data_IF_029267542311
#
_entry.id   IF_029267542311
#
_cell.length_a   1.000
_cell.length_b   1.000
_cell.length_c   1.000
_cell.angle_alpha   90.00
_cell.angle_beta   90.00
_cell.angle_gamma   90.00
#
_symmetry.space_group_name_H-M   'P 1'
#
loop_
_entity.id
_entity.type
_entity.pdbx_description
1 polymer ?
#
# COMPACT_ATOMS: atom_id res chain seq x y z
N UNK A 1 -18.65 11.72 -85.49
CA UNK A 1 -19.39 13.86 -84.94
C UNK A 1 -20.44 13.95 -84.04
N UNK A 2 -20.04 14.68 -83.37
CA UNK A 2 -21.00 14.56 -81.96
C UNK A 2 -22.47 15.25 -82.08
N UNK A 3 -23.67 14.85 -81.24
CA UNK A 3 -24.66 15.56 -81.09
C UNK A 3 -25.98 14.79 -81.18
N UNK A 4 -26.80 14.73 -80.13
CA UNK A 4 -28.18 15.01 -79.59
C UNK A 4 -28.39 14.06 -78.75
N UNK A 5 -28.76 14.91 -77.03
CA UNK A 5 -29.56 14.43 -76.24
C UNK A 5 -31.15 15.49 -76.58
N UNK A 6 -32.32 14.45 -76.41
CA UNK A 6 -33.19 15.23 -75.48
C UNK A 6 -34.52 14.06 -74.85
N UNK A 7 -35.05 14.15 -73.59
CA UNK A 7 -36.23 13.55 -72.80
C UNK A 7 -36.44 12.54 -72.74
N UNK A 8 -36.53 13.07 -71.25
CA UNK A 8 -37.54 12.98 -70.28
C UNK A 8 -38.47 11.35 -69.80
N UNK A 9 -38.08 10.72 -69.33
CA UNK A 9 -39.90 10.02 -68.66
C UNK A 9 -39.71 9.83 -66.98
N UNK A 10 -40.68 11.00 -66.22
CA UNK A 10 -41.60 10.84 -65.48
C UNK A 10 -41.38 9.33 -64.85
N UNK A 11 -40.94 9.63 -63.30
CA UNK A 11 -41.25 8.49 -62.58
C UNK A 11 -41.56 8.86 -61.82
N UNK A 12 -43.04 9.43 -60.63
CA UNK A 12 -43.64 9.72 -59.30
C UNK A 12 -42.98 8.59 -58.45
N UNK A 13 -42.32 9.22 -57.41
CA UNK A 13 -41.81 8.26 -56.07
C UNK A 13 -42.39 8.78 -54.97
N UNK A 14 -43.22 8.02 -54.48
CA UNK A 14 -43.92 7.42 -53.39
C UNK A 14 -43.64 8.01 -52.40
N UNK A 15 -44.07 9.21 -51.46
CA UNK A 15 -43.52 9.22 -49.74
C UNK A 15 -43.50 8.17 -49.15
N UNK A 16 -42.33 7.86 -48.52
CA UNK A 16 -42.80 6.37 -47.49
C UNK A 16 -41.90 7.59 -45.99
N UNK A 17 -43.16 7.84 -44.97
CA UNK A 17 -42.59 8.37 -43.82
C UNK A 17 -42.03 7.20 -43.39
N UNK A 18 -40.27 7.44 -42.77
CA UNK A 18 -39.87 6.47 -41.82
C UNK A 18 -40.02 7.05 -40.60
N UNK A 19 -40.70 6.39 -39.83
CA UNK A 19 -40.74 6.84 -38.60
C UNK A 19 -39.67 6.82 -37.84
N UNK A 20 -38.71 7.73 -37.15
CA UNK A 20 -37.31 7.24 -36.39
C UNK A 20 -37.27 7.00 -35.50
N UNK A 21 -36.91 5.49 -35.32
CA UNK A 21 -36.85 4.66 -34.26
C UNK A 21 -35.99 5.20 -33.61
N UNK A 22 -36.37 6.51 -32.19
CA UNK A 22 -35.72 6.67 -30.96
C UNK A 22 -35.13 5.32 -30.03
N UNK A 23 -33.45 5.30 -30.58
CA UNK A 23 -33.23 4.53 -29.26
C UNK A 23 -33.15 5.55 -28.13
N UNK A 24 -34.05 4.55 -26.90
CA UNK A 24 -33.62 5.21 -25.76
C UNK A 24 -32.37 4.83 -25.24
N UNK A 25 -31.41 5.45 -25.18
CA UNK A 25 -29.77 5.40 -24.50
C UNK A 25 -30.66 5.45 -22.95
N UNK A 26 -30.07 4.63 -22.71
CA UNK A 26 -30.09 3.67 -21.31
C UNK A 26 -28.56 4.80 -20.56
N UNK A 27 -28.98 5.45 -20.07
CA UNK A 27 -27.90 6.68 -19.17
C UNK A 27 -27.14 5.64 -18.60
N UNK A 28 -25.96 5.82 -18.42
CA UNK A 28 -24.92 5.41 -17.70
C UNK A 28 -25.24 4.49 -16.69
N UNK A 29 -25.79 3.82 -15.93
CA UNK A 29 -25.59 2.94 -14.56
C UNK A 29 -24.26 2.95 -14.42
N UNK A 30 -23.24 4.05 -14.51
CA UNK A 30 -21.98 3.91 -13.70
C UNK A 30 -22.12 4.51 -12.00
N UNK A 31 -23.07 3.52 -11.49
CA UNK A 31 -22.72 3.87 -10.02
C UNK A 31 -21.94 2.67 -9.97
N UNK A 32 -20.70 3.13 -9.98
CA UNK A 32 -19.35 1.86 -9.78
C UNK A 32 -18.92 2.78 -8.18
N UNK A 33 -19.47 3.03 -6.98
CA UNK A 33 -18.70 3.20 -5.96
C UNK A 33 -17.36 1.83 -5.56
N UNK A 34 -16.43 2.84 -5.82
CA UNK A 34 -15.00 1.47 -5.25
C UNK A 34 -14.86 0.71 -6.71
N UNK A 35 -14.24 1.40 -7.67
CA UNK A 35 -12.61 1.07 -8.26
C UNK A 35 -12.58 -0.05 -8.64
N UNK A 36 -13.78 -0.87 -9.14
CA UNK A 36 -13.19 -2.38 -9.68
C UNK A 36 -13.50 -1.96 -11.35
N UNK A 37 -12.68 -2.06 -12.87
CA UNK A 37 -13.17 -2.18 -14.05
C UNK A 37 -13.09 -3.46 -14.50
N UNK A 38 -14.18 -3.91 -15.30
CA UNK A 38 -14.57 -5.09 -15.63
C UNK A 38 -13.54 -6.19 -16.53
N UNK A 39 -12.19 -5.96 -16.17
CA UNK A 39 -10.62 -6.66 -16.23
C UNK A 39 -10.77 -6.54 -15.34
N UNK A 40 -10.41 -6.14 -14.31
CA UNK A 40 -10.32 -6.50 -12.81
C UNK A 40 -10.98 -7.81 -12.23
N UNK A 41 -12.06 -7.87 -12.41
CA UNK A 41 -13.04 -9.00 -12.61
C UNK A 41 -12.69 -9.71 -12.97
N UNK A 42 -12.01 -10.80 -14.03
CA UNK A 42 -11.46 -12.03 -14.33
C UNK A 42 -10.31 -12.30 -13.59
N UNK A 43 -9.44 -11.53 -13.65
CA UNK A 43 -7.85 -11.45 -13.21
C UNK A 43 -8.06 -11.84 -11.52
N UNK A 44 -9.12 -11.36 -10.55
CA UNK A 44 -9.83 -11.58 -9.34
C UNK A 44 -10.32 -13.06 -9.62
N UNK A 45 -10.88 -13.53 -10.43
CA UNK A 45 -11.34 -14.53 -10.58
C UNK A 45 -10.74 -15.41 -10.74
N UNK A 46 -9.77 -15.78 -11.38
CA UNK A 46 -8.54 -16.30 -11.45
C UNK A 46 -7.34 -16.43 -10.21
N UNK A 47 -7.57 -15.33 -9.34
CA UNK A 47 -6.85 -14.85 -8.19
C UNK A 47 -6.40 -16.27 -7.15
N UNK A 48 -6.00 -16.28 -6.49
CA UNK A 48 -5.34 -17.18 -5.16
C UNK A 48 -6.16 -16.19 -3.83
N UNK A 49 -7.27 -17.17 -3.26
CA UNK A 49 -8.27 -16.60 -1.74
C UNK A 49 -7.21 -16.77 -1.08
N UNK A 50 -6.87 -15.73 -0.25
CA UNK A 50 -5.97 -15.92 0.88
C UNK A 50 -6.62 -17.04 1.92
N UNK A 51 -8.04 -16.89 1.86
CA UNK A 51 -8.51 -17.80 2.96
C UNK A 51 -9.01 -18.64 2.49
N UNK A 52 -9.30 -19.35 1.24
CA UNK A 52 -9.74 -20.67 0.65
C UNK A 52 -8.10 -20.92 0.47
N UNK A 53 -7.77 -20.68 -0.34
CA UNK A 53 -6.47 -21.48 -1.20
C UNK A 53 -5.04 -21.36 -0.37
N UNK A 54 -4.98 -20.43 0.60
CA UNK A 54 -3.33 -19.85 1.40
C UNK A 54 -3.34 -20.78 2.60
N UNK A 55 -4.47 -19.52 3.42
CA UNK A 55 -4.25 -19.99 4.64
C UNK A 55 -4.71 -21.13 5.05
N UNK A 56 -3.68 -21.49 6.40
CA UNK A 56 -4.21 -22.86 7.41
C UNK A 56 -4.01 -24.28 5.93
N UNK A 57 -3.43 -24.15 5.02
CA UNK A 57 -3.35 -25.08 3.97
C UNK A 57 -1.94 -25.47 4.12
N UNK A 58 -1.69 -26.91 3.87
CA UNK A 58 -0.60 -27.97 3.96
C UNK A 58 0.30 -27.49 2.81
N UNK A 59 1.46 -27.62 2.92
CA UNK A 59 2.44 -27.53 2.28
C UNK A 59 3.44 -28.67 1.88
N UNK A 60 3.46 -28.76 0.77
CA UNK A 60 3.85 -30.22 0.02
C UNK A 60 5.36 -29.68 -0.72
N UNK A 61 6.12 -30.54 -0.77
CA UNK A 61 7.52 -30.47 -1.88
C UNK A 61 7.02 -31.24 -3.11
N UNK A 62 7.57 -31.86 -4.06
CA UNK A 62 7.26 -31.79 -5.57
C UNK A 62 7.30 -33.54 -5.22
N UNK A 63 7.67 -34.24 -4.27
CA UNK A 63 7.45 -35.90 -4.04
C UNK A 63 6.41 -35.96 -3.32
N UNK A 64 5.55 -35.02 -2.99
CA UNK A 64 4.51 -35.21 -2.14
C UNK A 64 5.06 -35.16 -0.15
N UNK A 65 6.07 -34.68 -0.18
CA UNK A 65 6.20 -34.76 0.93
C UNK A 65 5.68 -33.69 1.82
N UNK A 66 4.73 -33.74 3.05
CA UNK A 66 4.39 -33.00 3.76
C UNK A 66 5.80 -32.21 4.68
N UNK A 67 5.80 -30.69 4.45
CA UNK A 67 6.78 -29.80 4.33
C UNK A 67 6.42 -28.57 5.66
N UNK A 68 5.39 -28.49 5.75
CA UNK A 68 4.41 -27.58 7.17
C UNK A 68 2.89 -27.18 6.80
N UNK A 69 2.77 -26.05 7.15
CA UNK A 69 1.54 -25.31 7.10
C UNK A 69 2.12 -23.56 6.65
N UNK A 70 0.97 -23.11 5.86
CA UNK A 70 0.76 -21.67 5.67
C UNK A 70 0.08 -21.15 6.99
N UNK A 71 1.06 -20.50 7.57
CA UNK A 71 0.82 -19.75 8.72
C UNK A 71 0.44 -18.00 8.54
N UNK A 72 0.75 -17.44 7.69
CA UNK A 72 0.68 -15.98 7.63
C UNK A 72 1.13 -15.62 5.71
N UNK A 73 0.57 -14.36 5.31
CA UNK A 73 0.85 -14.13 4.47
C UNK A 73 1.42 -12.50 4.09
N UNK A 74 2.98 -11.97 4.08
CA UNK A 74 3.59 -10.88 4.29
C UNK A 74 2.85 -10.38 2.61
N UNK A 75 2.63 -8.62 3.00
CA UNK A 75 2.10 -7.64 2.32
C UNK A 75 3.20 -6.52 2.00
N UNK A 76 3.49 -6.93 1.07
CA UNK A 76 4.97 -5.93 1.24
C UNK A 76 4.53 -4.28 1.03
N UNK A 77 5.37 -2.84 1.40
CA UNK A 77 5.16 -1.78 1.37
C UNK A 77 4.15 -1.10 0.02
N UNK A 78 4.16 -2.09 -1.46
CA UNK A 78 4.06 -1.69 -2.45
C UNK A 78 2.69 -2.14 -2.80
N UNK A 79 2.24 -2.88 -2.36
CA UNK A 79 0.74 -3.39 -1.57
C UNK A 79 0.60 -4.76 -2.24
N UNK A 80 1.59 -5.50 -2.57
CA UNK A 80 1.99 -6.81 -3.64
C UNK A 80 2.04 -7.90 -2.09
N UNK A 81 1.12 -9.20 -2.60
CA UNK A 81 1.74 -10.08 -1.53
C UNK A 81 3.56 -10.72 -1.81
N UNK A 82 4.20 -10.86 -0.67
CA UNK A 82 5.92 -10.73 -1.43
C UNK A 82 6.17 -12.52 -0.86
N UNK A 83 5.55 -12.52 0.61
CA UNK A 83 5.61 -13.93 0.95
C UNK A 83 4.86 -14.30 1.76
N UNK A 84 5.01 -16.07 2.15
CA UNK A 84 4.37 -16.96 2.49
C UNK A 84 5.14 -17.23 4.05
N UNK A 85 4.15 -17.08 5.42
CA UNK A 85 4.91 -18.06 6.43
C UNK A 85 4.79 -19.09 6.37
N UNK A 86 5.40 -20.23 6.49
CA UNK A 86 5.33 -21.36 6.62
C UNK A 86 5.92 -22.08 7.87
N UNK A 87 4.88 -22.48 8.63
CA UNK A 87 5.51 -23.03 9.77
C UNK A 87 5.57 -24.62 9.65
N UNK A 88 7.03 -24.68 9.59
CA UNK A 88 7.61 -26.20 9.52
C UNK A 88 7.41 -27.22 10.58
N UNK A 89 6.47 -26.98 11.61
CA UNK A 89 5.73 -28.20 12.44
C UNK A 89 7.23 -28.04 13.86
N UNK A 90 6.62 -27.69 14.83
CA UNK A 90 7.80 -28.26 15.96
C UNK A 90 8.63 -29.34 15.75
N UNK A 91 9.98 -29.00 15.98
CA UNK A 91 10.93 -30.58 16.06
C UNK A 91 11.03 -31.08 17.43
N UNK A 92 10.71 -32.18 17.56
CA UNK A 92 11.01 -32.54 18.87
C UNK A 92 12.49 -31.72 19.99
N UNK A 93 11.59 -30.97 20.57
CA UNK A 93 12.58 -30.37 21.64
C UNK A 93 12.69 -28.89 21.53
N UNK A 94 12.27 -28.09 20.11
CA UNK A 94 12.28 -26.75 19.50
C UNK A 94 11.32 -26.10 19.41
N UNK A 95 10.69 -25.49 19.77
CA UNK A 95 9.64 -24.30 19.96
C UNK A 95 9.29 -24.40 17.88
N UNK A 96 7.88 -23.17 18.00
CA UNK A 96 7.75 -23.08 16.40
C UNK A 96 9.10 -22.28 15.51
N UNK A 97 8.99 -23.00 14.45
CA UNK A 97 10.09 -22.38 13.52
C UNK A 97 9.62 -22.04 12.47
N UNK A 98 8.80 -20.92 11.96
CA UNK A 98 8.22 -20.24 11.00
C UNK A 98 9.49 -19.98 10.24
N UNK A 99 9.08 -19.86 8.51
CA UNK A 99 9.96 -19.42 7.21
C UNK A 99 9.21 -18.92 6.21
N UNK A 100 10.04 -17.91 5.95
CA UNK A 100 9.53 -16.38 5.38
C UNK A 100 9.99 -17.35 3.79
N UNK A 101 9.05 -17.45 3.00
CA UNK A 101 8.85 -18.18 1.81
C UNK A 101 8.45 -16.93 0.54
N UNK A 102 9.13 -16.79 -0.73
CA UNK A 102 8.59 -16.01 -1.61
C UNK A 102 7.50 -16.35 -2.17
N UNK A 103 6.18 -15.77 -2.48
CA UNK A 103 5.34 -15.99 -2.77
C UNK A 103 5.54 -16.83 -4.53
N UNK A 104 6.16 -16.57 -5.31
CA UNK A 104 6.88 -16.85 -6.69
C UNK A 104 6.98 -18.55 -6.75
N UNK A 105 7.80 -18.54 -5.40
CA UNK A 105 8.55 -20.39 -5.08
C UNK A 105 7.17 -21.14 -5.07
N UNK A 106 5.83 -20.71 -4.49
CA UNK A 106 4.72 -21.44 -4.15
C UNK A 106 4.05 -21.75 -5.55
N UNK A 107 3.44 -23.17 -5.86
CA UNK A 107 2.96 -23.47 -7.15
C UNK A 107 1.57 -24.57 -6.45
N UNK A 108 0.43 -23.94 -7.42
CA UNK A 108 -0.76 -24.98 -7.27
C UNK A 108 -0.84 -25.80 -8.22
N UNK A 109 -0.59 -27.45 -7.42
CA UNK A 109 -0.27 -28.83 -8.33
C UNK A 109 -1.83 -29.53 -7.41
N UNK A 110 -2.99 -29.09 -8.38
CA UNK A 110 -4.21 -29.96 -8.24
C UNK A 110 -5.04 -29.80 -7.23
N UNK A 111 -5.15 -28.69 -6.40
CA UNK A 111 -5.77 -28.03 -5.24
C UNK A 111 -4.75 -28.14 -4.16
N UNK A 112 -3.34 -28.50 -4.27
CA UNK A 112 -1.91 -28.33 -3.24
C UNK A 112 -0.67 -27.56 -3.47
N UNK A 113 -0.96 -27.54 -2.38
CA UNK A 113 0.42 -25.92 -2.44
C UNK A 113 1.33 -26.50 -2.22
N UNK A 114 2.70 -26.74 -3.58
CA UNK A 114 3.72 -27.26 -3.30
C UNK A 114 4.86 -26.50 -3.89
N UNK A 115 6.15 -26.46 -3.07
CA UNK A 115 7.34 -25.66 -3.05
C UNK A 115 8.47 -26.48 -3.59
N UNK A 116 9.01 -26.41 -4.74
CA UNK A 116 9.71 -27.04 -5.23
C UNK A 116 11.34 -27.33 -4.81
N UNK A 117 11.82 -27.95 -4.17
CA UNK A 117 13.15 -28.25 -3.73
C UNK A 117 12.88 -28.18 -2.49
N UNK A 118 11.87 -27.86 -1.23
CA UNK A 118 11.86 -27.80 -0.25
C UNK A 118 11.94 -29.17 0.58
N UNK A 119 12.86 -29.12 1.78
CA UNK A 119 12.78 -30.09 2.49
C UNK A 119 12.35 -30.26 3.67
N UNK A 120 12.25 -30.65 4.45
CA UNK A 120 12.17 -30.24 6.21
C UNK A 120 13.58 -29.94 6.66
N UNK A 121 14.23 -30.47 6.33
CA UNK A 121 16.15 -30.08 6.48
C UNK A 121 16.56 -28.44 6.16
N UNK A 122 15.81 -28.88 4.91
CA UNK A 122 16.11 -26.84 4.11
C UNK A 122 15.69 -25.90 5.33
N UNK A 123 14.51 -26.41 4.98
CA UNK A 123 13.43 -25.31 6.09
C UNK A 123 14.00 -24.88 7.33
N UNK A 124 14.99 -26.51 8.01
CA UNK A 124 15.25 -25.96 9.66
C UNK A 124 16.80 -25.27 9.25
N UNK A 125 17.47 -25.17 8.27
CA UNK A 125 18.64 -24.38 7.66
C UNK A 125 18.12 -23.16 7.29
N UNK A 126 17.06 -23.13 7.23
CA UNK A 126 16.52 -21.56 6.77
C UNK A 126 16.10 -20.47 8.31
N UNK A 127 16.50 -19.21 8.36
CA UNK A 127 16.36 -18.35 9.06
C UNK A 127 15.27 -18.46 9.98
N UNK A 128 14.42 -18.24 10.78
CA UNK A 128 13.45 -18.49 11.35
C UNK A 128 13.21 -17.11 11.19
N UNK A 129 11.51 -16.68 10.34
CA UNK A 129 10.94 -15.79 10.09
C UNK A 129 10.32 -15.30 11.81
N UNK A 130 11.27 -14.13 12.46
CA UNK A 130 10.69 -13.41 13.28
C UNK A 130 9.72 -12.78 12.71
N UNK A 131 8.40 -12.11 13.41
CA UNK A 131 7.58 -11.27 13.05
C UNK A 131 8.04 -10.25 13.78
N UNK A 132 8.10 -8.97 13.31
CA UNK A 132 8.65 -7.53 13.42
C UNK A 132 7.62 -7.55 14.43
N UNK A 133 8.40 -7.64 16.35
CA UNK A 133 7.50 -7.26 17.19
C UNK A 133 7.04 -6.04 17.26
N UNK A 134 6.23 -6.00 18.07
CA UNK A 134 5.59 -4.75 17.69
C UNK A 134 6.58 -3.58 18.45
N UNK A 135 7.30 -4.37 19.43
CA UNK A 135 8.81 -3.55 20.25
C UNK A 135 9.56 -3.39 19.67
N UNK A 136 10.28 -3.86 18.40
CA UNK A 136 11.29 -3.50 17.46
C UNK A 136 10.87 -2.83 16.45
N UNK A 137 9.47 -2.47 15.61
CA UNK A 137 8.85 -1.43 14.97
C UNK A 137 8.69 -0.56 15.59
N UNK A 138 8.35 -0.29 16.80
CA UNK A 138 8.24 0.94 18.02
C UNK A 138 9.36 1.42 18.20
N UNK A 139 10.23 0.74 18.37
CA UNK A 139 11.62 1.54 18.67
C UNK A 139 12.61 1.84 17.51
N UNK A 140 12.22 1.36 16.29
CA UNK A 140 12.67 1.89 14.79
C UNK A 140 11.76 3.35 14.98
N UNK A 141 10.63 3.31 15.17
CA UNK A 141 9.73 4.47 14.95
C UNK A 141 9.77 5.57 15.74
N UNK A 142 10.16 5.04 17.29
CA UNK A 142 10.42 6.49 18.07
C UNK A 142 12.07 6.86 17.44
N UNK A 143 13.02 5.68 17.62
CA UNK A 143 14.60 6.09 16.43
C UNK A 143 13.90 7.57 15.39
N UNK A 144 13.08 6.75 14.59
CA UNK A 144 13.23 7.70 13.61
C UNK A 144 12.62 9.11 13.75
N UNK A 145 11.73 9.29 14.64
CA UNK A 145 10.92 10.27 15.05
C UNK A 145 11.73 11.25 16.11
N UNK A 146 12.99 10.69 16.79
CA UNK A 146 14.31 11.42 17.59
C UNK A 146 14.95 12.37 16.65
N UNK A 147 15.21 11.17 15.34
CA UNK A 147 15.90 11.93 14.56
C UNK A 147 15.39 13.16 13.24
N UNK A 148 13.90 12.99 13.10
CA UNK A 148 13.21 14.15 12.74
C UNK A 148 13.27 15.69 13.64
N UNK A 149 12.71 15.20 14.60
CA UNK A 149 13.07 16.21 16.01
C UNK A 149 14.37 16.98 16.07
N UNK A 150 15.80 16.06 16.04
CA UNK A 150 16.89 16.82 16.04
C UNK A 150 17.09 17.44 14.89
N UNK A 151 16.46 16.58 13.73
CA UNK A 151 16.66 17.80 12.34
C UNK A 151 15.80 18.94 12.36
N UNK A 152 15.11 18.62 12.88
CA UNK A 152 13.68 20.30 13.10
C UNK A 152 14.81 21.12 13.56
N UNK A 153 15.53 20.71 14.92
CA UNK A 153 15.84 21.53 15.91
C UNK A 153 17.35 22.32 15.41
N UNK A 154 17.90 21.57 14.45
CA UNK A 154 19.45 22.15 13.55
C UNK A 154 18.80 23.28 12.55
N UNK A 155 17.60 22.79 12.10
CA UNK A 155 16.59 23.85 10.84
C UNK A 155 17.02 25.01 12.03
N UNK A 156 16.19 25.03 13.05
CA UNK A 156 15.85 26.00 13.97
C UNK A 156 17.47 27.17 13.75
N UNK A 157 17.66 26.45 14.82
CA UNK A 157 19.56 26.58 14.48
C UNK A 157 20.26 27.77 13.59
N UNK A 158 19.89 27.15 12.79
CA UNK A 158 20.52 27.68 11.20
C UNK A 158 20.04 29.29 10.95
N UNK A 159 18.16 28.90 10.91
CA UNK A 159 17.27 29.91 11.07
C UNK A 159 17.30 30.65 11.92
N UNK A 160 17.96 30.73 13.08
CA UNK A 160 18.57 31.72 13.95
C UNK A 160 20.23 32.62 13.68
N UNK A 161 20.69 31.87 13.43
CA UNK A 161 21.64 32.42 12.45
C UNK A 161 21.82 33.21 11.24
N UNK A 162 20.64 32.66 10.25
CA UNK A 162 20.33 33.81 9.15
C UNK A 162 19.88 34.78 9.84
N UNK A 163 18.83 34.84 10.67
CA UNK A 163 18.22 35.78 11.38
C UNK A 163 19.13 36.92 12.31
N UNK A 164 20.18 36.27 12.54
CA UNK A 164 20.97 37.23 13.36
C UNK A 164 22.00 38.18 12.40
N UNK A 165 22.18 37.53 10.41
CA UNK A 165 22.74 38.44 9.74
C UNK A 165 22.01 39.38 8.99
N UNK A 166 20.36 38.92 9.19
CA UNK A 166 19.16 39.38 8.37
C UNK A 166 18.96 40.92 8.46
N UNK A 167 18.16 41.67 7.39
CA UNK A 167 17.68 42.92 7.43
C UNK A 167 16.49 42.86 8.51
N UNK A 168 16.18 43.61 8.95
CA UNK A 168 15.14 44.54 10.66
C UNK A 168 13.85 43.51 10.03
N UNK A 169 13.31 43.66 8.56
CA UNK A 169 11.67 43.27 7.81
C UNK A 169 12.18 41.52 8.15
N UNK A 170 13.25 41.09 7.51
CA UNK A 170 13.47 39.58 6.98
C UNK A 170 13.96 39.13 8.26
N UNK A 171 14.39 39.26 9.35
CA UNK A 171 14.40 39.02 10.79
C UNK A 171 13.59 38.97 11.61
N UNK A 172 12.02 39.96 11.31
CA UNK A 172 10.76 39.74 11.57
C UNK A 172 10.18 38.15 11.28
N UNK A 173 10.16 38.07 9.87
CA UNK A 173 9.51 36.96 9.33
C UNK A 173 10.33 35.71 9.72
N UNK A 174 11.71 35.67 9.76
CA UNK A 174 12.07 34.63 10.03
C UNK A 174 11.97 34.21 11.98
N UNK A 175 11.95 35.39 13.10
CA UNK A 175 11.64 34.99 13.89
C UNK A 175 10.11 34.52 14.20
N UNK A 176 9.52 34.74 13.54
CA UNK A 176 8.14 34.28 13.47
C UNK A 176 7.70 32.74 12.85
N UNK A 177 9.35 32.44 12.21
CA UNK A 177 8.74 31.31 11.77
C UNK A 177 9.76 30.23 12.75
N UNK A 178 10.69 30.67 13.45
CA UNK A 178 11.12 30.29 14.17
C UNK A 178 10.26 29.89 15.72
N UNK A 179 9.77 30.62 15.62
CA UNK A 179 8.69 30.51 16.85
C UNK A 179 7.68 29.71 16.33
N UNK A 180 7.20 29.64 15.38
CA UNK A 180 6.33 28.65 14.74
C UNK A 180 7.04 26.80 14.69
N UNK A 181 7.93 27.23 14.03
CA UNK A 181 8.87 25.48 14.35
C UNK A 181 9.27 25.04 15.95
N UNK A 182 9.50 26.48 16.54
CA UNK A 182 9.78 25.82 17.62
C UNK A 182 8.22 25.13 18.52
N UNK A 183 7.19 25.35 18.15
CA UNK A 183 6.19 25.30 18.83
C UNK A 183 5.45 24.03 18.71
N UNK A 184 5.90 23.36 17.01
CA UNK A 184 5.94 22.28 16.69
C UNK A 184 6.81 20.88 17.08
N UNK A 185 8.33 21.70 17.22
CA UNK A 185 8.84 20.52 17.92
C UNK A 185 8.72 20.34 19.46
N UNK A 186 7.82 21.75 20.15
CA UNK A 186 7.44 21.10 21.60
C UNK A 186 6.59 20.51 21.58
N UNK A 187 5.81 20.12 20.40
CA UNK A 187 4.26 19.77 20.60
C UNK A 187 4.97 18.03 19.96
N UNK A 188 5.32 17.79 18.90
CA UNK A 188 6.09 16.78 18.83
C UNK A 188 7.17 16.03 19.89
N UNK A 189 7.98 16.61 21.00
CA UNK A 189 8.78 15.79 22.07
C UNK A 189 7.57 15.49 22.76
N UNK A 190 6.44 16.18 23.09
CA UNK A 190 5.40 15.67 23.78
C UNK A 190 4.98 14.88 23.73
N UNK A 191 4.45 14.42 22.54
CA UNK A 191 4.13 13.48 22.03
C UNK A 191 4.97 12.34 21.97
N UNK A 192 6.19 12.17 21.70
CA UNK A 192 7.38 11.36 21.92
C UNK A 192 7.37 10.94 23.32
N UNK A 193 7.42 11.93 24.21
CA UNK A 193 7.20 11.61 25.39
C UNK A 193 6.22 10.49 25.74
N UNK A 194 4.96 11.16 25.70
CA UNK A 194 3.97 10.23 25.68
C UNK A 194 3.91 8.90 24.98
N UNK A 195 4.70 8.24 23.74
CA UNK A 195 4.87 7.13 22.85
C UNK A 195 5.68 6.68 23.75
N UNK A 196 6.95 6.84 24.59
CA UNK A 196 7.79 6.21 25.47
C UNK A 196 7.54 5.96 26.74
N UNK A 197 6.33 6.57 27.13
CA UNK A 197 5.87 6.22 28.05
C UNK A 197 4.84 5.27 27.95
N UNK A 198 3.63 5.25 27.31
CA UNK A 198 3.07 4.31 26.61
C UNK A 198 3.18 2.88 26.06
N UNK A 199 2.98 1.83 26.90
CA UNK A 199 3.40 0.18 27.27
C UNK A 199 2.36 0.18 25.59
N UNK A 200 2.66 -1.32 25.22
CA UNK A 200 1.98 -1.99 24.28
C UNK A 200 0.90 -2.23 23.86
N UNK A 201 -0.11 -1.53 24.47
CA UNK A 201 -1.27 -2.43 24.73
C UNK A 201 -2.29 -0.82 23.91
N UNK A 202 -1.41 -0.03 23.86
CA UNK A 202 -2.13 1.58 23.14
C UNK A 202 -1.57 1.47 21.52
N UNK A 203 -0.37 1.18 21.02
CA UNK A 203 -0.27 1.09 19.76
C UNK A 203 -0.79 1.36 18.79
N UNK A 204 -1.81 0.48 18.43
CA UNK A 204 -2.80 0.65 17.31
C UNK A 204 -3.48 2.51 17.48
N UNK A 205 -4.16 2.69 18.37
CA UNK A 205 -4.70 4.09 18.46
C UNK A 205 -3.65 5.04 18.05
N UNK A 206 -2.62 5.34 18.41
CA UNK A 206 -1.37 6.14 18.26
C UNK A 206 -1.16 5.99 17.02
N UNK A 207 -1.10 4.80 16.43
CA UNK A 207 -0.56 5.27 14.84
C UNK A 207 -1.15 5.69 13.75
N UNK A 208 -2.47 5.49 14.25
CA UNK A 208 -3.47 6.62 13.56
C UNK A 208 -3.40 8.16 13.70
N UNK A 209 -3.42 8.34 15.22
CA UNK A 209 -3.38 9.63 15.38
C UNK A 209 -1.88 10.21 14.78
N UNK A 210 -0.56 9.42 14.77
CA UNK A 210 0.73 10.52 14.27
C UNK A 210 0.35 10.34 12.50
N UNK A 211 -0.04 8.83 11.84
CA UNK A 211 -0.18 9.38 10.43
C UNK A 211 -1.00 10.59 9.92
N UNK A 212 -2.17 10.57 10.35
CA UNK A 212 -2.62 12.03 10.46
C UNK A 212 -1.67 13.14 11.17
N UNK A 213 -1.45 13.40 11.75
CA UNK A 213 -0.02 14.38 12.02
C UNK A 213 1.13 14.64 11.21
N UNK A 214 1.18 13.68 10.95
CA UNK A 214 2.77 13.92 9.62
C UNK A 214 2.39 13.92 8.22
N UNK A 215 0.70 13.68 7.86
CA UNK A 215 0.13 13.94 6.57
C UNK A 215 -0.13 15.38 6.61
N UNK A 216 -0.72 15.95 7.88
CA UNK A 216 -0.75 17.60 7.30
C UNK A 216 0.38 18.22 8.17
N UNK A 217 1.50 17.92 8.27
CA UNK A 217 3.08 17.99 8.29
C UNK A 217 2.95 18.51 6.47
N UNK A 218 2.79 17.30 5.92
CA UNK A 218 3.89 17.36 4.71
C UNK A 218 2.92 18.26 4.20
N UNK A 219 1.63 18.03 4.07
CA UNK A 219 0.55 18.93 3.26
C UNK A 219 0.68 20.55 3.74
N UNK A 220 1.27 20.76 5.06
CA UNK A 220 1.48 22.52 5.24
C UNK A 220 2.90 22.75 5.37
N UNK A 221 4.11 21.89 4.28
CA UNK A 221 5.61 21.86 3.75
C UNK A 221 5.13 22.55 2.19
N UNK A 222 4.19 21.20 1.65
CA UNK A 222 4.16 21.82 0.70
C UNK A 222 3.28 23.07 0.32
N UNK A 223 1.92 23.61 1.19
CA UNK A 223 1.31 24.60 0.95
C UNK A 223 2.51 26.15 0.94
N UNK A 224 3.86 25.83 1.71
CA UNK A 224 4.78 26.40 2.09
C UNK A 224 5.76 26.81 0.71
N UNK A 225 5.73 25.38 0.25
CA UNK A 225 6.98 25.93 -0.98
C UNK A 225 6.42 26.59 -2.47
N UNK A 226 4.85 26.75 -2.26
CA UNK A 226 3.93 26.90 -3.49
C UNK A 226 4.04 28.79 -3.18
#
# INVERSE_FOLDING_TARGET
>A
MKRTIPFARLALVLSLSFAGISYAQVAGSTTTTLGVSVVENTEIAMGWSVKKNLMGKTVFNEQGVRIGRVDDLIISPDKRVSYVIVGAGGFVGIGRHDVAVPIAQLQDSTGRLVIAGATKATLKALPAFDYANDTARREQFIAAADKDVAQAKAAIAELEKKAASATAETKARLNEQIAALKDQVKAAESKLAELKAASVKRWHEFEAAVKAATARLRDSLKSSAS
#
